data_IF_877293800518
#
_entry.id   IF_877293800518
#
_cell.length_a   1.000
_cell.length_b   1.000
_cell.length_c   1.000
_cell.angle_alpha   90.00
_cell.angle_beta   90.00
_cell.angle_gamma   90.00
#
_symmetry.space_group_name_H-M   'P 1'
#
loop_
_entity.id
_entity.type
_entity.pdbx_description
1 polymer ?
#
# COMPACT_ATOMS: atom_id res chain seq x y z
N UNK A 1 6.53 -21.82 -21.54
CA UNK A 1 5.39 -22.53 -21.35
C UNK A 1 6.43 -23.13 -20.14
N UNK A 2 5.22 -23.31 -18.74
CA UNK A 2 5.22 -24.32 -17.56
C UNK A 2 4.80 -23.30 -16.31
N UNK A 3 3.96 -22.99 -16.12
CA UNK A 3 3.52 -22.91 -14.60
C UNK A 3 3.51 -24.12 -14.10
N UNK A 4 4.12 -24.22 -13.70
CA UNK A 4 4.15 -25.92 -12.79
C UNK A 4 2.95 -25.41 -11.51
N UNK A 5 1.80 -26.45 -12.04
CA UNK A 5 0.58 -26.29 -10.89
C UNK A 5 1.36 -27.40 -9.74
N UNK A 6 2.15 -26.97 -8.91
CA UNK A 6 2.76 -27.57 -7.69
C UNK A 6 1.62 -27.27 -6.36
N UNK A 7 1.14 -28.51 -6.09
CA UNK A 7 0.69 -28.83 -4.75
C UNK A 7 1.48 -28.07 -3.47
N UNK A 8 0.48 -27.12 -3.00
CA UNK A 8 1.17 -26.13 -1.58
C UNK A 8 1.88 -27.50 -0.95
N UNK A 9 3.15 -27.07 -0.48
CA UNK A 9 3.76 -27.85 0.94
C UNK A 9 3.06 -27.46 2.03
N UNK A 10 2.97 -28.72 2.82
CA UNK A 10 2.27 -28.17 4.67
C UNK A 10 2.93 -26.93 5.35
N UNK A 11 3.89 -26.92 5.38
CA UNK A 11 4.86 -26.03 5.26
C UNK A 11 4.57 -24.43 5.08
N UNK A 12 4.09 -24.39 3.80
CA UNK A 12 3.43 -23.20 3.33
C UNK A 12 2.20 -22.90 3.43
N UNK A 13 1.12 -23.76 4.13
CA UNK A 13 -0.09 -23.87 4.40
C UNK A 13 0.19 -23.20 6.01
N UNK A 14 0.76 -23.55 6.88
CA UNK A 14 1.21 -22.99 8.28
C UNK A 14 1.60 -21.69 8.11
N UNK A 15 2.54 -20.99 7.35
CA UNK A 15 2.92 -20.23 6.61
C UNK A 15 2.23 -18.80 6.69
N UNK A 16 1.01 -19.31 5.73
CA UNK A 16 -0.03 -18.72 4.95
C UNK A 16 -1.00 -18.22 6.29
N UNK A 17 -1.55 -19.57 7.06
CA UNK A 17 -2.71 -19.42 8.14
C UNK A 17 -2.06 -18.59 9.21
N UNK A 18 -0.80 -18.30 9.21
CA UNK A 18 -0.40 -17.44 10.84
C UNK A 18 -0.36 -15.76 9.94
N UNK A 19 0.15 -15.44 8.58
CA UNK A 19 -0.05 -14.21 8.60
C UNK A 19 -1.59 -13.89 8.17
N UNK A 20 -2.40 -14.85 7.89
CA UNK A 20 -3.85 -14.41 8.06
C UNK A 20 -4.25 -14.28 9.10
N UNK A 21 -3.82 -14.69 10.12
CA UNK A 21 -4.52 -14.53 11.77
C UNK A 21 -4.03 -13.48 11.92
N UNK A 22 -2.61 -13.02 12.12
CA UNK A 22 -2.64 -11.29 12.14
C UNK A 22 -2.53 -10.28 10.98
N UNK A 23 -3.12 -10.72 10.09
CA UNK A 23 -4.37 -9.93 9.52
C UNK A 23 -5.72 -10.03 9.81
N UNK A 24 -6.11 -10.84 10.53
CA UNK A 24 -7.67 -11.00 11.62
C UNK A 24 -7.39 -10.22 12.21
N UNK A 25 -6.42 -10.60 13.25
CA UNK A 25 -6.21 -9.73 14.52
C UNK A 25 -5.96 -8.05 14.18
N UNK A 26 -5.31 -7.44 13.06
CA UNK A 26 -5.36 -6.25 12.55
C UNK A 26 -6.58 -5.78 12.18
N UNK A 27 -7.17 -6.34 11.56
CA UNK A 27 -8.84 -6.26 11.01
C UNK A 27 -10.05 -6.04 12.37
N UNK A 28 -9.27 -6.51 13.48
CA UNK A 28 -10.46 -6.75 14.48
C UNK A 28 -11.09 -7.75 14.46
N UNK A 29 -12.19 -8.21 13.30
CA UNK A 29 -12.50 -9.60 12.88
C UNK A 29 -12.76 -10.46 11.91
N UNK A 30 -12.90 -11.51 11.86
CA UNK A 30 -12.67 -12.31 10.65
C UNK A 30 -13.70 -11.54 9.99
N UNK A 31 -14.71 -11.28 9.97
CA UNK A 31 -15.50 -10.53 9.04
C UNK A 31 -15.07 -9.52 8.54
N UNK A 32 -14.68 -8.95 9.06
CA UNK A 32 -13.98 -7.52 8.72
C UNK A 32 -13.17 -7.80 7.60
N UNK A 33 -12.23 -9.08 7.96
CA UNK A 33 -11.07 -9.49 7.27
C UNK A 33 -11.46 -10.34 6.20
N UNK A 34 -12.53 -11.00 5.99
CA UNK A 34 -13.25 -11.64 4.45
C UNK A 34 -13.84 -9.93 3.38
N UNK A 35 -13.91 -9.11 4.02
CA UNK A 35 -14.53 -8.02 3.13
C UNK A 35 -13.35 -7.40 2.59
N UNK A 36 -12.29 -6.67 3.51
CA UNK A 36 -11.09 -6.63 3.20
C UNK A 36 -10.16 -7.13 2.18
N UNK A 37 -10.29 -8.88 1.90
CA UNK A 37 -9.18 -10.11 1.51
C UNK A 37 -10.46 -10.43 -0.05
N UNK A 38 -11.62 -9.91 0.11
CA UNK A 38 -12.26 -10.37 -0.73
C UNK A 38 -12.61 -11.88 -0.70
N UNK A 39 -12.94 -12.70 0.73
CA UNK A 39 -13.08 -14.11 0.75
C UNK A 39 -13.87 -14.16 1.63
N UNK A 40 -14.53 -15.16 1.70
CA UNK A 40 -15.70 -15.80 2.40
C UNK A 40 -15.36 -15.92 3.76
N UNK A 41 -16.39 -15.48 5.13
CA UNK A 41 -16.18 -15.70 6.07
C UNK A 41 -15.46 -16.73 6.94
N UNK A 42 -16.39 -17.93 6.13
CA UNK A 42 -16.66 -19.34 6.34
C UNK A 42 -15.15 -19.87 5.90
N UNK A 43 -14.32 -19.48 4.75
CA UNK A 43 -13.10 -20.15 4.64
C UNK A 43 -11.76 -19.31 5.41
N UNK A 44 -11.84 -18.05 5.94
CA UNK A 44 -11.06 -17.46 7.31
C UNK A 44 -11.01 -18.72 8.30
N UNK A 45 -12.69 -18.37 8.22
CA UNK A 45 -12.43 -19.47 10.32
C UNK A 45 -12.21 -21.05 9.81
N UNK A 46 -12.57 -21.72 8.67
CA UNK A 46 -12.06 -22.85 8.12
C UNK A 46 -10.00 -23.03 8.57
N UNK A 47 -9.42 -21.95 7.91
CA UNK A 47 -8.32 -21.45 7.86
C UNK A 47 -7.73 -21.59 8.96
N UNK A 48 -8.12 -21.03 9.91
CA UNK A 48 -8.21 -20.56 11.23
C UNK A 48 -7.86 -21.94 12.50
N UNK A 49 -8.72 -22.44 11.88
CA UNK A 49 -9.43 -23.63 12.69
C UNK A 49 -8.45 -25.01 12.26
N UNK A 50 -7.71 -24.62 11.51
CA UNK A 50 -6.82 -25.75 10.65
C UNK A 50 -7.82 -26.79 9.92
N UNK A 51 -8.57 -26.58 9.66
CA UNK A 51 -9.84 -27.39 8.83
C UNK A 51 -9.29 -27.44 7.26
N UNK A 52 -8.00 -28.20 6.58
CA UNK A 52 -7.54 -27.15 5.67
C UNK A 52 -7.96 -28.22 3.94
N UNK A 53 -8.38 -29.34 4.68
CA UNK A 53 -8.54 -30.24 3.30
C UNK A 53 -9.74 -29.57 2.26
N UNK A 54 -10.70 -29.19 2.75
CA UNK A 54 -11.48 -28.69 1.43
C UNK A 54 -11.06 -27.09 1.41
N UNK A 55 -10.05 -26.70 1.15
CA UNK A 55 -9.97 -25.38 0.78
C UNK A 55 -8.80 -25.67 -0.73
N UNK A 56 -8.90 -25.19 -1.60
CA UNK A 56 -8.01 -25.35 -2.72
C UNK A 56 -6.92 -24.55 -2.60
N UNK A 57 -5.67 -25.44 -3.69
CA UNK A 57 -4.75 -24.30 -3.57
C UNK A 57 -4.77 -23.34 -4.61
N UNK A 58 -5.33 -23.01 -5.08
CA UNK A 58 -6.16 -21.60 -5.63
C UNK A 58 -6.13 -20.90 -4.32
N UNK A 59 -7.45 -21.12 -3.59
CA UNK A 59 -7.62 -20.25 -2.43
C UNK A 59 -6.20 -19.66 -1.73
N UNK A 60 -5.49 -21.08 -1.62
CA UNK A 60 -4.12 -20.75 -0.68
C UNK A 60 -3.19 -19.73 -1.59
N UNK A 61 -3.42 -19.66 -2.66
CA UNK A 61 -2.62 -18.70 -3.66
C UNK A 61 -3.26 -17.39 -3.25
N UNK A 62 -4.57 -17.19 -3.32
CA UNK A 62 -5.22 -15.94 -3.44
C UNK A 62 -4.70 -15.21 -2.10
N UNK A 63 -5.07 -16.15 -1.05
CA UNK A 63 -4.72 -15.36 0.60
C UNK A 63 -3.21 -14.97 0.76
N UNK A 64 -2.55 -16.29 0.10
CA UNK A 64 -0.85 -15.58 0.02
C UNK A 64 -0.75 -14.23 -0.27
N UNK A 65 -1.06 -14.40 -1.92
CA UNK A 65 -0.87 -12.76 -2.45
C UNK A 65 -1.52 -11.67 -1.69
N UNK A 66 -2.87 -12.13 -0.91
CA UNK A 66 -3.54 -10.66 -0.55
C UNK A 66 -3.04 -10.62 1.00
N UNK A 67 -2.44 -11.73 2.00
CA UNK A 67 -2.02 -11.45 3.00
C UNK A 67 -0.17 -11.05 3.11
N UNK A 68 0.27 -11.37 1.88
CA UNK A 68 1.57 -10.96 1.35
C UNK A 68 2.67 -12.22 1.81
N UNK A 69 2.99 -12.55 0.85
CA UNK A 69 4.41 -13.67 1.05
C UNK A 69 3.92 -15.09 -0.27
N UNK A 70 5.07 -15.33 -0.81
CA UNK A 70 5.21 -16.10 -1.94
C UNK A 70 6.68 -17.01 -1.11
N UNK A 71 6.88 -18.03 -1.78
CA UNK A 71 8.26 -18.27 -1.32
C UNK A 71 9.54 -18.24 -1.46
N UNK A 72 9.40 -16.66 -2.78
CA UNK A 72 10.51 -15.89 -2.59
C UNK A 72 10.31 -14.09 -2.33
N UNK A 73 9.80 -14.60 -0.62
CA UNK A 73 9.74 -13.46 0.28
C UNK A 73 10.51 -12.27 -0.33
N UNK A 74 10.24 -11.60 -1.05
CA UNK A 74 11.25 -10.28 -0.79
C UNK A 74 11.08 -9.24 0.08
N UNK A 75 12.22 -9.37 1.12
CA UNK A 75 12.59 -8.65 2.10
C UNK A 75 12.16 -6.76 2.52
N UNK A 76 11.38 -6.21 2.24
CA UNK A 76 10.98 -4.82 2.57
C UNK A 76 12.44 -4.12 3.67
N UNK A 77 13.18 -3.55 3.38
CA UNK A 77 14.38 -3.50 4.58
C UNK A 77 13.34 -1.89 5.06
N UNK A 78 13.19 -1.55 6.25
CA UNK A 78 13.18 -0.55 6.59
C UNK A 78 13.81 0.70 6.60
N UNK A 79 15.06 0.81 6.67
CA UNK A 79 16.22 1.84 7.04
C UNK A 79 16.84 1.73 5.73
N UNK A 80 15.97 1.62 4.74
CA UNK A 80 16.24 2.74 3.11
C UNK A 80 15.85 3.80 3.32
N UNK A 81 16.65 4.90 2.30
CA UNK A 81 16.45 6.37 2.81
C UNK A 81 14.88 6.99 2.68
N UNK A 82 14.00 6.40 1.46
CA UNK A 82 12.52 6.57 0.99
C UNK A 82 11.55 5.76 2.16
N UNK A 83 11.81 4.57 2.20
CA UNK A 83 10.88 3.55 2.93
C UNK A 83 11.23 4.39 4.56
N UNK A 84 12.38 4.55 5.15
CA UNK A 84 12.36 5.37 6.44
C UNK A 84 11.47 6.51 6.96
N UNK A 85 11.70 7.46 5.37
CA UNK A 85 11.37 8.29 5.30
C UNK A 85 9.86 8.72 5.25
N UNK A 86 9.17 7.93 3.94
CA UNK A 86 7.75 7.87 4.53
C UNK A 86 6.78 7.43 5.40
N UNK A 87 7.42 6.09 5.99
CA UNK A 87 6.98 5.88 7.14
C UNK A 87 6.96 6.95 8.08
N UNK A 88 8.12 7.84 8.25
CA UNK A 88 8.25 8.56 9.86
C UNK A 88 6.90 9.63 8.92
N UNK A 89 6.42 10.03 7.40
CA UNK A 89 5.41 10.91 7.25
C UNK A 89 4.25 10.70 7.86
N UNK A 90 3.78 8.82 7.67
CA UNK A 90 3.26 8.03 7.89
C UNK A 90 2.49 7.73 9.37
N UNK A 91 3.23 7.99 9.87
CA UNK A 91 3.28 7.90 11.46
C UNK A 91 3.02 9.38 11.96
N UNK A 92 3.71 10.40 11.57
CA UNK A 92 3.06 11.67 11.89
C UNK A 92 1.89 12.10 11.69
N UNK A 93 1.85 11.79 10.59
CA UNK A 93 -0.05 11.89 10.04
C UNK A 93 -0.92 11.31 10.98
N UNK A 94 -0.70 10.47 11.13
CA UNK A 94 -1.61 9.25 12.04
C UNK A 94 -1.25 9.98 13.37
N UNK A 95 -0.93 10.01 13.79
CA UNK A 95 -0.58 10.70 15.61
C UNK A 95 -0.95 12.05 15.45
N UNK A 96 -0.81 12.74 14.75
CA UNK A 96 -1.05 14.55 14.46
C UNK A 96 -2.44 14.67 13.81
N UNK A 97 -2.79 13.62 13.16
CA UNK A 97 -4.07 14.39 12.13
C UNK A 97 -3.37 15.13 11.06
N UNK A 98 -2.14 14.73 10.47
CA UNK A 98 -1.89 15.58 9.66
C UNK A 98 -1.99 15.54 8.37
N UNK A 99 -2.12 16.07 7.75
CA UNK A 99 -2.26 16.37 5.75
C UNK A 99 -1.16 16.48 5.25
N UNK A 100 -0.63 15.34 3.99
CA UNK A 100 0.86 15.83 3.42
C UNK A 100 0.21 15.28 1.95
N UNK A 101 0.92 16.40 1.25
CA UNK A 101 1.05 15.55 -0.32
C UNK A 101 3.03 15.24 -0.46
N UNK A 102 2.84 13.69 -1.01
CA UNK A 102 4.48 13.63 -1.08
C UNK A 102 4.10 12.87 -1.91
N UNK A 103 5.51 13.03 -2.68
CA UNK A 103 5.89 13.14 -4.04
C UNK A 103 7.25 12.54 -4.19
N UNK A 104 7.17 10.93 -5.03
CA UNK A 104 8.30 10.36 -5.62
C UNK A 104 8.78 10.24 -6.78
N UNK A 105 9.91 9.42 -7.24
CA UNK A 105 10.01 8.77 -7.98
C UNK A 105 9.40 7.57 -8.66
N UNK A 106 8.76 7.01 -9.82
CA UNK A 106 8.17 5.68 -9.88
C UNK A 106 9.12 5.16 -9.61
N UNK A 107 9.25 3.79 -9.19
CA UNK A 107 9.82 2.48 -8.69
C UNK A 107 10.56 2.47 -7.50
N UNK A 108 10.42 3.91 -6.96
CA UNK A 108 11.23 4.17 -5.42
C UNK A 108 10.61 3.42 -4.42
N UNK A 109 9.84 2.70 -4.14
CA UNK A 109 9.33 1.33 -3.51
C UNK A 109 8.06 2.19 -2.35
N UNK A 110 7.37 3.20 -2.69
CA UNK A 110 6.02 3.95 -2.30
C UNK A 110 5.24 2.89 -1.73
N UNK A 111 4.39 2.15 -2.53
CA UNK A 111 3.97 1.28 -2.61
C UNK A 111 3.77 -0.07 -1.87
N UNK A 112 5.45 -0.61 -1.52
CA UNK A 112 5.60 -1.77 -0.51
C UNK A 112 5.35 -1.07 0.55
N UNK A 113 6.37 0.15 0.84
CA UNK A 113 5.96 1.18 2.18
C UNK A 113 5.25 0.97 2.55
N UNK A 114 3.87 1.52 1.58
CA UNK A 114 2.69 2.05 2.40
C UNK A 114 1.42 0.36 2.61
N UNK A 115 1.95 -0.32 1.48
CA UNK A 115 1.46 -1.89 2.36
C UNK A 115 2.03 -2.05 3.36
N UNK A 116 3.45 -1.99 3.97
CA UNK A 116 3.86 -2.36 5.47
C UNK A 116 3.51 -1.73 6.43
N UNK A 117 3.25 -0.20 5.91
CA UNK A 117 2.69 0.70 7.48
C UNK A 117 1.06 -0.07 7.63
N UNK A 118 -0.11 -0.31 6.11
CA UNK A 118 -0.80 -1.07 6.55
C UNK A 118 -0.82 -1.77 7.25
N UNK A 119 -0.19 -2.67 7.04
CA UNK A 119 -0.10 -3.92 8.03
C UNK A 119 0.79 -3.68 9.37
N UNK A 120 1.41 -3.17 9.25
CA UNK A 120 1.58 -2.44 10.91
C UNK A 120 1.14 -2.01 11.70
N UNK A 121 -0.02 -0.92 11.10
CA UNK A 121 -0.41 0.44 11.91
C UNK A 121 -2.54 -0.25 11.56
N UNK A 122 -2.84 -0.23 13.07
CA UNK A 122 -4.07 -0.18 13.04
C UNK A 122 -4.13 1.09 12.44
N UNK A 123 -6.07 1.01 12.25
CA UNK A 123 -6.95 2.15 11.17
C UNK A 123 -5.90 3.12 10.21
N UNK A 124 -5.29 2.34 9.32
CA UNK A 124 -4.58 2.75 8.12
C UNK A 124 -5.20 1.92 7.07
N UNK A 125 -5.41 2.93 6.35
CA UNK A 125 -6.32 2.69 5.25
C UNK A 125 -5.76 3.57 3.49
N UNK A 126 -5.49 2.04 2.97
CA UNK A 126 -4.23 2.61 1.91
C UNK A 126 -5.70 1.81 0.65
N UNK A 127 -5.95 3.17 -0.56
CA UNK A 127 -6.51 3.41 -1.64
C UNK A 127 -5.17 3.95 -2.63
N UNK A 128 -5.49 2.60 -3.85
CA UNK A 128 -4.76 2.24 -4.98
C UNK A 128 -5.35 3.30 -5.95
N UNK A 129 -5.17 4.26 -6.23
CA UNK A 129 -5.69 5.04 -7.61
C UNK A 129 -5.74 4.87 -8.66
N UNK A 130 -6.45 5.39 -9.98
CA UNK A 130 -6.56 4.73 -10.95
C UNK A 130 -7.21 5.89 -11.73
N UNK A 131 -7.06 5.73 -13.09
CA UNK A 131 -7.44 6.54 -13.88
C UNK A 131 -9.44 6.83 -14.30
N UNK A 132 -9.56 5.28 -13.96
CA UNK A 132 -11.37 5.39 -13.99
C UNK A 132 -11.65 5.25 -12.71
N UNK A 133 -11.09 5.26 -11.84
CA UNK A 133 -11.69 5.27 -10.48
C UNK A 133 -13.13 6.80 -10.42
N UNK A 134 -14.28 6.27 -10.07
CA UNK A 134 -15.45 7.52 -10.22
C UNK A 134 -15.60 7.89 -8.64
N UNK A 135 -16.40 9.08 -8.29
CA UNK A 135 -16.62 9.33 -6.93
C UNK A 135 -17.38 7.82 -6.28
N UNK A 136 -18.09 6.65 -6.56
CA UNK A 136 -18.44 5.53 -5.80
C UNK A 136 -17.32 5.13 -5.37
N UNK A 137 -16.77 4.56 -6.47
CA UNK A 137 -15.38 3.56 -6.56
C UNK A 137 -14.73 3.76 -5.55
N UNK A 138 -14.11 5.76 -5.33
CA UNK A 138 -13.13 5.89 -4.35
C UNK A 138 -13.96 5.75 -2.93
N UNK A 139 -15.08 6.07 -2.67
CA UNK A 139 -15.97 5.71 -1.25
C UNK A 139 -15.59 4.21 -0.99
N UNK A 140 -16.27 3.36 -1.96
CA UNK A 140 -16.27 1.69 -2.01
C UNK A 140 -14.56 1.08 -1.55
N UNK A 141 -13.65 1.87 -2.26
CA UNK A 141 -12.42 1.65 -1.68
C UNK A 141 -11.93 2.06 -0.45
N UNK A 142 -12.43 2.78 0.26
CA UNK A 142 -12.35 2.61 1.19
C UNK A 142 -12.78 2.00 2.35
N UNK A 143 -14.13 1.96 1.84
CA UNK A 143 -15.12 0.88 3.50
C UNK A 143 -14.16 -0.58 3.05
N UNK A 144 -13.64 -1.09 1.76
CA UNK A 144 -13.47 -2.47 1.23
C UNK A 144 -11.77 -2.22 2.28
N UNK A 145 -11.41 -1.09 2.26
CA UNK A 145 -9.98 -0.93 3.31
C UNK A 145 -10.05 -1.01 4.42
N UNK A 146 -11.08 -0.40 5.39
CA UNK A 146 -12.06 -0.23 6.58
C UNK A 146 -12.58 -2.19 6.82
N UNK A 147 -12.84 -3.07 5.53
CA UNK A 147 -13.61 -4.14 6.07
C UNK A 147 -14.45 -3.76 5.86
N UNK A 148 -15.31 -3.36 5.35
CA UNK A 148 -16.68 -2.67 5.59
C UNK A 148 -17.67 -2.38 4.35
N UNK A 149 -18.68 -2.69 3.97
CA UNK A 149 -19.36 -2.54 3.02
C UNK A 149 -20.58 -1.39 3.68
N UNK A 150 -21.15 -0.49 2.62
CA UNK A 150 -21.83 0.36 2.90
C UNK A 150 -23.22 -0.21 2.80
N UNK A 151 -24.43 0.77 3.38
CA UNK A 151 -25.63 0.14 3.68
C UNK A 151 -26.44 0.74 2.54
N UNK A 152 -25.85 2.02 1.30
CA UNK A 152 -26.07 2.61 0.89
C UNK A 152 -25.60 2.32 -0.36
N UNK A 153 -26.50 1.91 -2.09
CA UNK A 153 -25.98 2.41 -3.15
C UNK A 153 -25.81 3.37 -3.67
N UNK A 154 -25.98 4.36 -3.40
CA UNK A 154 -26.19 5.92 -3.56
C UNK A 154 -24.74 6.78 -2.78
N UNK A 155 -24.27 7.73 -3.72
CA UNK A 155 -23.08 8.02 -3.65
C UNK A 155 -22.42 8.68 -1.98
N UNK A 156 -23.60 9.54 -1.89
CA UNK A 156 -23.84 10.58 -0.88
C UNK A 156 -24.41 10.39 0.32
N UNK A 157 -24.95 9.45 0.80
CA UNK A 157 -25.38 8.22 1.92
C UNK A 157 -24.38 7.85 2.11
N UNK A 158 -23.51 6.91 0.95
CA UNK A 158 -22.25 6.25 1.45
C UNK A 158 -20.82 6.76 1.90
N UNK A 159 -21.07 8.11 1.07
CA UNK A 159 -20.02 9.10 1.61
C UNK A 159 -20.04 9.53 3.41
N UNK A 160 -21.46 9.63 3.44
CA UNK A 160 -21.90 10.38 4.98
C UNK A 160 -21.81 9.69 5.90
N UNK A 161 -22.32 8.03 5.59
CA UNK A 161 -21.55 6.77 6.36
C UNK A 161 -20.16 6.61 6.89
N UNK A 162 -19.56 6.91 5.50
CA UNK A 162 -17.99 6.35 5.97
C UNK A 162 -17.58 7.50 6.74
N UNK A 163 -17.68 8.96 6.43
CA UNK A 163 -17.27 10.01 7.15
C UNK A 163 -17.68 9.61 8.92
N UNK A 164 -18.94 9.22 8.82
CA UNK A 164 -19.30 8.66 10.65
C UNK A 164 -18.32 7.87 11.06
N UNK A 165 -18.02 6.80 10.26
CA UNK A 165 -17.34 5.44 10.55
C UNK A 165 -15.90 6.04 10.85
N UNK A 166 -15.11 7.08 10.23
CA UNK A 166 -14.16 7.51 10.14
C UNK A 166 -14.01 8.36 11.66
N UNK A 167 -14.81 9.31 11.55
CA UNK A 167 -14.93 9.93 12.79
C UNK A 167 -15.06 9.36 14.49
N UNK A 168 -15.34 8.18 14.29
CA UNK A 168 -14.90 7.36 15.63
C UNK A 168 -14.27 6.17 15.44
N UNK A 169 -13.45 6.21 14.53
CA UNK A 169 -12.28 5.64 14.45
C UNK A 169 -11.04 6.15 15.04
N UNK A 170 -10.48 5.76 16.23
CA UNK A 170 -9.18 6.24 17.04
C UNK A 170 -8.05 6.78 16.06
N UNK A 171 -7.35 7.46 15.76
CA UNK A 171 -6.38 7.80 14.63
C UNK A 171 -6.30 7.76 13.87
N UNK A 172 -7.34 7.28 12.73
CA UNK A 172 -7.36 6.58 11.21
C UNK A 172 -6.67 7.56 10.35
N UNK A 173 -5.83 7.12 9.67
CA UNK A 173 -5.53 7.41 8.14
C UNK A 173 -5.47 6.89 7.43
N UNK A 174 -6.08 8.57 6.09
CA UNK A 174 -6.45 7.75 5.04
C UNK A 174 -4.80 7.94 3.79
N UNK A 175 -4.46 6.95 3.08
CA UNK A 175 -3.17 7.22 2.29
C UNK A 175 -3.92 6.90 0.93
N UNK A 176 -3.69 7.95 -0.38
CA UNK A 176 -4.37 8.08 -1.11
C UNK A 176 -2.64 7.37 -2.23
N UNK A 177 -2.41 6.45 -2.79
CA UNK A 177 -1.24 5.66 -3.18
C UNK A 177 -1.58 6.28 -4.90
N UNK A 178 -0.90 6.60 -5.79
CA UNK A 178 -0.99 7.14 -7.19
C UNK A 178 -2.15 8.23 -7.83
N UNK A 179 -1.97 8.68 -6.33
CA UNK A 179 -3.17 10.19 -6.42
C UNK A 179 -3.12 11.33 -7.75
N UNK A 180 -1.92 11.20 -8.38
CA UNK A 180 -1.69 11.83 -9.86
C UNK A 180 -2.94 11.37 -10.89
N UNK A 181 -3.23 10.02 -11.09
CA UNK A 181 -4.12 9.29 -11.52
C UNK A 181 -5.61 9.36 -11.49
N UNK A 182 -6.10 10.44 -10.21
CA UNK A 182 -7.21 10.69 -10.11
C UNK A 182 -7.86 11.79 -11.13
N UNK A 183 -9.30 11.58 -11.71
CA UNK A 183 -9.72 12.61 -12.25
C UNK A 183 -10.07 13.88 -11.46
N UNK A 184 -10.20 15.17 -12.05
CA UNK A 184 -10.43 16.38 -10.88
C UNK A 184 -11.70 16.46 -10.00
N UNK A 185 -12.62 15.45 -10.59
CA UNK A 185 -14.20 15.43 -10.02
C UNK A 185 -13.80 14.66 -8.80
N UNK A 186 -13.18 13.44 -8.85
CA UNK A 186 -12.88 12.61 -7.59
C UNK A 186 -11.80 13.28 -6.82
N UNK A 187 -10.73 14.33 -7.45
CA UNK A 187 -9.80 15.34 -6.65
C UNK A 187 -10.67 15.95 -5.73
N UNK A 188 -11.61 16.63 -6.08
CA UNK A 188 -12.05 17.81 -5.43
C UNK A 188 -13.08 16.75 -4.51
N UNK A 189 -13.17 15.43 -4.46
CA UNK A 189 -13.78 14.52 -2.94
C UNK A 189 -12.74 15.07 -1.81
N UNK A 190 -11.58 15.28 -2.42
CA UNK A 190 -10.47 15.79 -0.98
C UNK A 190 -10.93 16.91 -0.18
N UNK A 191 -11.34 18.15 -0.90
CA UNK A 191 -11.42 18.68 0.06
C UNK A 191 -13.06 18.71 0.82
N UNK A 192 -13.98 17.70 0.43
CA UNK A 192 -14.73 17.31 1.61
C UNK A 192 -14.28 16.76 2.90
N UNK A 193 -13.61 15.49 1.92
CA UNK A 193 -12.81 15.01 3.24
C UNK A 193 -12.23 15.32 3.81
N UNK A 194 -11.04 16.21 3.77
CA UNK A 194 -10.56 17.40 4.48
C UNK A 194 -11.04 18.10 5.13
N UNK A 195 -11.99 18.65 5.32
CA UNK A 195 -12.89 19.65 5.72
C UNK A 195 -13.85 18.59 6.98
N UNK A 196 -14.33 17.72 6.73
CA UNK A 196 -15.11 16.59 7.61
C UNK A 196 -14.16 15.95 8.06
N UNK A 197 -12.91 15.82 8.24
CA UNK A 197 -12.15 15.18 9.08
C UNK A 197 -11.05 16.01 9.42
N UNK A 198 -10.82 17.09 9.25
CA UNK A 198 -9.51 18.22 10.15
C UNK A 198 -10.07 18.10 11.55
N UNK A 199 -8.74 17.74 11.95
CA UNK A 199 -8.10 17.05 13.04
C UNK A 199 -8.81 15.88 13.84
N UNK A 200 -9.62 15.27 12.70
CA UNK A 200 -9.35 13.91 13.19
C UNK A 200 -9.00 12.99 12.68
N UNK A 201 -8.48 13.13 11.18
CA UNK A 201 -7.93 11.89 10.51
C UNK A 201 -6.94 12.49 9.73
N UNK A 202 -5.26 11.52 9.74
CA UNK A 202 -4.19 11.71 8.53
C UNK A 202 -4.70 11.80 7.49
N UNK A 203 -4.28 12.19 6.32
CA UNK A 203 -4.93 12.13 4.82
C UNK A 203 -3.23 12.54 4.13
N UNK A 204 -3.04 11.60 3.50
CA UNK A 204 -1.40 11.58 2.73
C UNK A 204 -2.24 11.18 1.13
N UNK A 205 -1.73 12.24 0.52
CA UNK A 205 -1.89 12.20 -1.38
C UNK A 205 -0.29 11.80 -1.29
N UNK A 206 0.16 10.84 -1.79
CA UNK A 206 0.66 10.10 -2.48
C UNK A 206 0.95 9.67 -3.71
N UNK A 207 1.83 10.58 -4.41
CA UNK A 207 2.02 10.45 -6.14
C UNK A 207 3.45 10.45 -7.11
N UNK A 208 3.38 10.43 -8.05
CA UNK A 208 4.68 11.19 -8.48
C UNK A 208 4.80 12.62 -8.38
N UNK A 209 5.82 13.33 -8.92
CA UNK A 209 6.19 14.84 -9.11
C UNK A 209 5.36 15.44 -10.15
N UNK A 210 4.58 14.53 -11.11
CA UNK A 210 2.92 15.13 -11.86
C UNK A 210 1.86 15.53 -11.03
N UNK A 211 1.87 15.15 -9.66
CA UNK A 211 0.58 15.37 -8.87
C UNK A 211 0.88 16.85 -8.55
N UNK A 212 2.24 16.74 -8.25
CA UNK A 212 2.51 18.44 -7.56
C UNK A 212 2.67 19.29 -8.76
N UNK A 213 2.60 18.99 -9.85
CA UNK A 213 2.91 20.11 -10.88
C UNK A 213 1.64 20.21 -10.95
N UNK A 214 0.60 19.36 -11.61
CA UNK A 214 -1.10 19.50 -11.74
C UNK A 214 -1.44 20.22 -10.69
N UNK A 215 -1.21 20.27 -9.43
CA UNK A 215 -1.88 20.56 -8.42
C UNK A 215 -1.46 22.47 -8.46
N UNK A 216 -0.44 22.83 -8.87
CA UNK A 216 0.21 23.96 -8.63
C UNK A 216 0.12 24.87 -9.64
N UNK A 217 0.50 24.32 -11.26
CA UNK A 217 -0.71 24.54 -12.59
C UNK A 217 -2.16 24.54 -12.23
N UNK A 218 -2.86 24.10 -11.90
CA UNK A 218 -3.96 24.16 -11.90
C UNK A 218 -4.44 25.59 -10.72
N UNK A 219 -3.92 25.67 -9.77
CA UNK A 219 -4.00 26.71 -8.86
C UNK A 219 -3.82 27.57 -9.39
N UNK A 220 -2.79 28.01 -10.34
CA UNK A 220 -2.12 29.37 -11.29
C UNK A 220 -3.03 29.94 -12.35
N UNK A 221 -4.07 28.38 -12.64
CA UNK A 221 -4.93 28.59 -13.74
C UNK A 221 -6.10 29.25 -13.61
N UNK A 222 -6.43 29.26 -12.35
CA UNK A 222 -7.76 29.17 -11.74
C UNK A 222 -8.91 27.66 -12.00
N UNK A 223 -8.38 26.76 -12.23
CA UNK A 223 -9.06 25.84 -11.93
C UNK A 223 -9.89 24.96 -10.95
N UNK A 224 -11.10 24.77 -10.86
CA UNK A 224 -11.71 24.95 -9.93
C UNK A 224 -11.49 23.92 -8.94
N UNK A 225 -11.20 24.29 -7.31
CA UNK A 225 -10.26 23.28 -6.17
C UNK A 225 -9.21 23.46 -5.83
N UNK A 226 -8.66 23.36 -7.08
CA UNK A 226 -7.38 23.21 -7.19
C UNK A 226 -6.26 24.09 -5.88
N UNK A 227 -6.50 25.34 -6.01
CA UNK A 227 -6.10 26.33 -5.10
C UNK A 227 -6.61 26.04 -3.38
N UNK A 228 -7.79 25.35 -3.07
CA UNK A 228 -8.18 24.95 -2.05
C UNK A 228 -7.49 23.59 -1.35
N UNK A 229 -7.06 22.64 -2.99
CA UNK A 229 -6.64 21.56 -2.03
C UNK A 229 -4.88 21.69 -1.89
N UNK A 230 -3.98 22.87 -2.78
CA UNK A 230 -3.29 23.32 -2.38
C UNK A 230 -2.81 23.91 -1.06
N UNK A 231 -4.00 24.73 -0.28
CA UNK A 231 -3.72 25.07 0.85
C UNK A 231 -3.74 24.23 1.98
N UNK A 232 -4.98 23.20 1.41
CA UNK A 232 -5.29 22.06 2.82
C UNK A 232 -3.97 21.42 2.89
N UNK A 233 -2.83 21.05 1.77
CA UNK A 233 -1.60 20.44 1.84
C UNK A 233 -0.70 21.23 2.71
N UNK A 234 -1.35 22.56 3.26
CA UNK A 234 0.07 23.35 3.61
C UNK A 234 0.98 24.00 2.63
N UNK A 235 0.52 24.24 1.29
CA UNK A 235 1.26 24.66 -0.21
C UNK A 235 2.29 24.40 0.04
N UNK A 236 2.88 23.18 0.36
CA UNK A 236 4.03 22.18 0.16
C UNK A 236 3.64 20.85 -0.26
N UNK A 237 4.51 20.34 -0.96
CA UNK A 237 4.93 18.58 -1.05
C UNK A 237 6.09 18.19 -0.66
N UNK A 238 6.57 17.06 0.13
CA UNK A 238 7.41 16.95 0.75
C UNK A 238 7.57 15.70 -0.47
N UNK A 239 8.97 16.08 -0.92
CA UNK A 239 9.59 15.24 -1.81
C UNK A 239 10.68 14.18 -0.86
N UNK A 240 10.34 12.79 -1.44
CA UNK A 240 11.27 11.83 -0.83
C UNK A 240 12.43 11.86 -1.65
N UNK A 241 13.48 11.54 -0.59
CA UNK A 241 15.08 10.97 -1.48
C UNK A 241 14.76 10.29 -2.38
N UNK A 242 15.95 10.12 -3.06
CA UNK A 242 16.03 9.22 -4.35
C UNK A 242 17.32 8.02 -3.77
N UNK A 243 16.89 6.86 -4.26
CA UNK A 243 17.77 5.99 -3.85
C UNK A 243 19.15 6.04 -4.04
N UNK A 244 19.97 6.01 -2.84
CA UNK A 244 21.30 5.93 -2.95
C UNK A 244 22.17 4.26 -3.24
N UNK A 245 23.23 4.48 -2.78
CA UNK A 245 23.69 3.00 -2.80
C UNK A 245 23.95 2.51 -1.76
N UNK A 246 24.14 3.16 -0.91
CA UNK A 246 24.19 2.74 0.81
C UNK A 246 22.61 1.77 0.44
N UNK A 247 21.24 2.68 -0.01
CA UNK A 247 20.05 1.37 0.00
C UNK A 247 20.36 0.68 -0.65
N UNK A 248 21.21 0.44 -1.66
CA UNK A 248 21.02 -0.39 -2.84
C UNK A 248 22.18 -1.40 -2.53
N UNK A 249 23.00 -1.41 -1.59
CA UNK A 249 23.61 -2.15 -0.52
C UNK A 249 22.76 -3.11 0.74
N UNK A 250 22.36 -2.05 1.09
CA UNK A 250 20.74 -2.82 2.09
C UNK A 250 20.04 -3.51 1.68
N UNK A 251 19.17 -3.22 0.59
CA UNK A 251 18.52 -4.32 0.02
C UNK A 251 18.96 -5.46 -0.60
N UNK A 252 20.57 -5.63 -1.29
CA UNK A 252 20.70 -6.43 -1.41
C UNK A 252 21.60 -7.67 -0.55
N UNK A 253 22.16 -7.19 0.31
CA UNK A 253 22.30 -7.36 1.64
C UNK A 253 21.36 -8.68 2.24
N UNK A 254 20.04 -7.62 2.74
CA UNK A 254 19.05 -8.60 3.15
C UNK A 254 18.59 -9.34 2.08
N UNK A 255 18.44 -9.08 0.95
CA UNK A 255 17.82 -10.54 0.26
C UNK A 255 18.99 -11.35 -0.82
N UNK A 256 20.37 -11.44 0.20
CA UNK A 256 21.20 -12.40 -0.19
C UNK A 256 21.95 -12.54 -1.40
N UNK A 257 22.48 -11.24 -1.81
CA UNK A 257 23.48 -10.82 -2.54
C UNK A 257 24.48 -10.16 -1.62
N UNK A 258 25.52 -10.88 -1.23
CA UNK A 258 26.39 -9.95 -0.70
C UNK A 258 27.92 -9.73 -1.51
N UNK A 259 27.93 -9.45 -2.85
CA UNK A 259 29.15 -9.77 -3.56
C UNK A 259 29.12 -8.09 -4.10
N UNK A 260 30.55 -7.25 -3.18
CA UNK A 260 30.08 -6.09 -3.44
C UNK A 260 30.52 -5.29 -4.92
N UNK A 261 30.87 -5.85 -5.92
CA UNK A 261 30.93 -5.68 -7.19
C UNK A 261 29.80 -6.26 -7.92
N UNK A 262 29.12 -7.04 -7.90
CA UNK A 262 27.42 -6.95 -8.26
C UNK A 262 26.74 -5.99 -7.54
N UNK A 263 26.74 -5.87 -6.27
CA UNK A 263 25.96 -4.93 -6.04
C UNK A 263 26.56 -3.42 -6.55
N UNK A 264 27.46 -2.83 -6.85
CA UNK A 264 28.18 -2.08 -7.83
C UNK A 264 27.41 -1.84 -9.22
N UNK A 265 27.26 -3.42 -9.66
CA UNK A 265 26.85 -3.37 -10.97
C UNK A 265 25.26 -2.88 -10.60
N UNK A 266 24.64 -3.68 -9.86
CA UNK A 266 23.04 -3.48 -9.85
C UNK A 266 23.01 -1.83 -9.32
N UNK A 267 23.84 -1.29 -8.78
CA UNK A 267 23.21 0.17 -8.31
C UNK A 267 23.30 1.10 -9.84
N UNK A 268 24.55 0.87 -10.57
CA UNK A 268 25.16 1.74 -11.57
C UNK A 268 23.95 1.63 -12.53
N UNK A 269 23.15 0.43 -12.75
CA UNK A 269 22.36 0.03 -13.75
C UNK A 269 20.75 0.07 -13.30
N UNK A 270 20.42 0.46 -12.07
CA UNK A 270 18.56 0.88 -11.71
C UNK A 270 18.42 1.54 -11.98
N UNK A 271 19.41 3.04 -12.76
CA UNK A 271 18.24 4.17 -12.87
C UNK A 271 17.82 4.92 -11.86
N UNK A 272 17.85 4.43 -10.08
CA UNK A 272 16.95 4.95 -9.19
C UNK A 272 15.44 4.13 -9.43
N UNK A 273 15.42 3.39 -9.60
CA UNK A 273 14.17 1.95 -9.69
C UNK A 273 14.48 1.00 -9.34
N UNK A 274 13.61 0.66 -7.62
CA UNK A 274 14.19 -0.15 -6.41
C UNK A 274 13.46 -1.76 -7.72
N UNK A 275 12.43 -1.79 -8.89
CA UNK A 275 12.19 -2.80 -9.40
C UNK A 275 13.06 -3.30 -9.94
N UNK A 276 14.10 -2.48 -10.82
CA UNK A 276 15.18 -3.14 -11.16
C UNK A 276 16.38 -3.53 -10.26
N UNK A 277 16.79 -3.09 -9.04
CA UNK A 277 17.05 -3.74 -8.21
C UNK A 277 16.48 -5.40 -7.96
N UNK A 278 15.16 -5.52 -7.60
CA UNK A 278 14.68 -6.50 -6.89
C UNK A 278 14.66 -7.83 -8.82
N UNK A 279 14.65 -7.29 -9.78
CA UNK A 279 14.80 -8.15 -10.80
C UNK A 279 16.38 -9.03 -10.86
N UNK A 280 17.21 -8.04 -10.91
CA UNK A 280 18.50 -8.39 -11.00
C UNK A 280 18.71 -8.77 -9.60
N UNK A 281 18.30 -9.18 -8.03
CA UNK A 281 18.67 -9.85 -7.37
C UNK A 281 18.14 -11.58 -7.06
N UNK A 282 16.54 -11.28 -7.92
CA UNK A 282 15.99 -12.24 -8.12
C UNK A 282 16.71 -13.42 -9.41
N UNK A 283 17.09 -12.70 -10.20
CA UNK A 283 18.07 -13.31 -11.39
C UNK A 283 19.39 -13.95 -10.79
N UNK A 284 19.91 -13.20 -9.86
CA UNK A 284 21.11 -14.01 -8.88
C UNK A 284 20.94 -14.86 -8.19
N UNK A 285 19.99 -14.70 -7.22
CA UNK A 285 19.70 -16.17 -6.40
C UNK A 285 19.14 -17.10 -7.22
N UNK A 286 18.23 -17.33 -8.30
CA UNK A 286 17.85 -18.38 -8.78
C UNK A 286 19.45 -18.65 -9.80
N UNK A 287 19.94 -18.05 -9.80
CA UNK A 287 21.29 -18.39 -10.71
C UNK A 287 22.67 -19.67 -9.86
N UNK A 288 21.99 -18.67 -8.41
CA UNK A 288 22.72 -19.43 -7.23
C UNK A 288 22.22 -20.91 -7.00
N UNK A 289 20.93 -21.22 -6.85
CA UNK A 289 20.16 -22.22 -6.93
C UNK A 289 20.36 -22.96 -7.90
N UNK A 290 20.25 -22.64 -9.31
CA UNK A 290 20.80 -23.59 -10.75
C UNK A 290 21.87 -24.51 -10.49
N UNK A 291 22.95 -23.67 -10.08
CA UNK A 291 24.46 -23.70 -10.10
C UNK A 291 24.39 -24.84 -8.65
N UNK A 292 23.46 -25.28 -7.88
CA UNK A 292 23.81 -26.02 -6.22
C UNK A 292 24.66 -25.25 -5.50
N UNK A 293 24.23 -24.00 -5.44
CA UNK A 293 25.27 -23.25 -4.36
C UNK A 293 24.67 -22.51 -3.42
#
# INVERSE_FOLDING_TARGET
MMTSNSKLEWAEKIDISNRLADFVSRKGSQKKAAVGLDISNATISQILASNWDSISDEMWRKISNSVGGGANAWSLVPDVSVTERLLRFLEESQQLNLVFGITANAGSGKSATIAHFVATHENAYAISCNEYMEERDFVLEIFKAMGREPNSSRVYPMTVELLDLLKRTPYPVLILDEADKLKNKVLNFFITFYNQLEGIAGINLIATSFLEKRIKTGAQSNVKGFREIYSRLGRRFIVLPEINYTDVNKICHANGVNDDKLIKNIFDSCENDLRRVKRRVIAENRKKQKNGI
#
